data_IF_492140788129
#
_entry.id   IF_492140788129
#
_cell.length_a   1.000
_cell.length_b   1.000
_cell.length_c   1.000
_cell.angle_alpha   90.00
_cell.angle_beta   90.00
_cell.angle_gamma   90.00
#
_symmetry.space_group_name_H-M   'P 1'
#
loop_
_entity.id
_entity.type
_entity.pdbx_description
1 polymer ?
#
# COMPACT_ATOMS: atom_id res chain seq x y z
N UNK A 1 4.25 7.63 34.92
CA UNK A 1 3.49 8.28 33.95
C UNK A 1 2.83 7.57 33.34
N UNK A 2 1.68 7.21 32.79
CA UNK A 2 1.13 6.07 31.90
C UNK A 2 1.03 7.36 30.88
N UNK A 3 2.07 7.40 29.86
CA UNK A 3 2.18 8.05 29.14
C UNK A 3 1.10 7.37 27.76
N UNK A 4 -0.18 8.03 27.50
CA UNK A 4 -1.33 7.47 26.81
C UNK A 4 -0.53 8.15 25.35
N UNK A 5 -0.26 6.82 24.71
CA UNK A 5 0.32 6.63 23.29
C UNK A 5 -0.79 7.63 22.27
N UNK A 6 -1.12 8.74 21.99
CA UNK A 6 -1.54 9.17 21.02
C UNK A 6 -1.41 8.38 19.52
N UNK A 7 -3.19 7.58 18.72
CA UNK A 7 -3.13 7.34 17.40
C UNK A 7 -2.37 8.77 16.60
N UNK A 8 -1.77 7.92 14.96
CA UNK A 8 -1.79 8.92 14.48
C UNK A 8 -2.70 9.80 13.72
N UNK A 9 -3.83 9.45 14.00
CA UNK A 9 -5.11 10.15 13.86
C UNK A 9 -5.44 11.40 14.71
N UNK A 10 -5.01 11.04 15.92
CA UNK A 10 -5.11 11.92 16.96
C UNK A 10 -4.46 13.09 16.78
N UNK A 11 -2.80 12.57 16.66
CA UNK A 11 -1.68 13.43 16.55
C UNK A 11 -1.76 14.45 15.22
N UNK A 12 -2.68 14.15 14.27
CA UNK A 12 -3.39 14.66 12.95
C UNK A 12 -4.49 15.67 13.05
N UNK A 13 -5.66 15.40 13.91
CA UNK A 13 -6.74 15.96 14.62
C UNK A 13 -7.49 15.42 13.32
N UNK A 14 -7.46 13.96 12.43
CA UNK A 14 -7.97 13.71 11.87
C UNK A 14 -9.41 12.65 12.27
N UNK A 15 -10.74 12.85 11.29
CA UNK A 15 -11.64 11.80 12.09
C UNK A 15 -10.81 10.10 11.40
N UNK A 16 -11.67 9.36 12.11
CA UNK A 16 -11.06 7.88 11.24
C UNK A 16 -11.42 7.59 9.85
N UNK A 17 -12.30 7.86 9.57
CA UNK A 17 -13.01 8.51 7.98
C UNK A 17 -11.75 9.00 7.11
N UNK A 18 -11.07 9.74 7.77
CA UNK A 18 -10.20 10.89 7.35
C UNK A 18 -9.02 10.25 6.73
N UNK A 19 -8.56 9.73 8.24
CA UNK A 19 -7.49 8.70 8.03
C UNK A 19 -7.41 7.56 6.87
N UNK A 20 -8.48 6.37 7.58
CA UNK A 20 -8.61 5.75 6.40
C UNK A 20 -8.82 5.78 4.60
N UNK A 21 -9.20 7.16 4.61
CA UNK A 21 -9.34 7.72 3.27
C UNK A 21 -8.09 8.24 2.61
N UNK A 22 -7.01 8.96 3.55
CA UNK A 22 -5.55 9.42 3.41
C UNK A 22 -4.57 8.47 3.41
N UNK A 23 -5.07 7.20 4.18
CA UNK A 23 -4.19 5.97 3.88
C UNK A 23 -4.33 5.72 2.68
N UNK A 24 -5.80 4.84 2.10
CA UNK A 24 -5.87 4.45 0.87
C UNK A 24 -5.84 5.47 -0.54
N UNK A 25 -5.84 6.71 -0.24
CA UNK A 25 -5.44 7.59 -1.28
C UNK A 25 -3.84 7.10 -1.60
N UNK A 26 -3.32 7.45 0.03
CA UNK A 26 -1.28 6.79 -0.54
C UNK A 26 -1.25 5.34 -1.12
N UNK A 27 -2.05 4.27 -0.91
CA UNK A 27 -2.04 3.12 -1.26
C UNK A 27 -2.01 2.89 -2.93
N UNK A 28 -3.48 4.18 -3.10
CA UNK A 28 -3.82 4.51 -4.35
C UNK A 28 -2.51 4.76 -5.54
N UNK A 29 -2.15 5.91 -4.91
CA UNK A 29 -1.29 6.74 -5.42
C UNK A 29 0.09 6.33 -5.97
N UNK A 30 0.43 5.10 -4.43
CA UNK A 30 2.11 4.16 -4.91
C UNK A 30 1.54 3.11 -5.98
N UNK A 31 0.16 2.38 -5.84
CA UNK A 31 -0.24 1.44 -7.12
C UNK A 31 0.34 2.23 -8.48
N UNK A 32 -0.26 3.89 -8.50
CA UNK A 32 -0.05 4.51 -9.67
C UNK A 32 1.17 4.63 -10.11
N UNK A 33 2.28 4.54 -9.12
CA UNK A 33 3.55 4.87 -9.27
C UNK A 33 4.50 3.51 -9.79
N UNK A 34 3.87 2.42 -9.51
CA UNK A 34 4.50 1.30 -9.68
C UNK A 34 4.04 0.44 -11.12
N UNK A 35 2.63 0.81 -11.90
CA UNK A 35 2.21 0.72 -12.97
C UNK A 35 2.01 0.90 -13.95
N UNK A 36 2.26 0.64 -15.60
CA UNK A 36 2.39 1.65 -16.21
C UNK A 36 1.03 2.44 -17.11
N UNK A 37 -0.21 1.14 -16.86
CA UNK A 37 -1.40 1.16 -17.54
C UNK A 37 -2.51 0.88 -16.69
N UNK A 38 -3.61 1.28 -16.96
CA UNK A 38 -5.08 1.05 -16.33
C UNK A 38 -4.95 -0.38 -15.63
N UNK A 39 -4.97 -1.16 -16.65
CA UNK A 39 -4.98 -2.90 -16.09
C UNK A 39 -3.90 -3.52 -15.57
N UNK A 40 -2.61 -3.00 -15.46
CA UNK A 40 -1.82 -2.86 -14.08
C UNK A 40 -2.28 -2.48 -13.05
N UNK A 41 -2.83 -1.28 -13.07
CA UNK A 41 -3.12 -0.37 -11.79
C UNK A 41 -4.33 -1.32 -11.13
N UNK A 42 -5.31 -1.90 -12.16
CA UNK A 42 -6.24 -2.38 -11.30
C UNK A 42 -6.03 -3.60 -10.71
N UNK A 43 -4.96 -4.65 -11.25
CA UNK A 43 -4.58 -5.60 -10.64
C UNK A 43 -3.55 -5.91 -9.49
N UNK A 44 -2.85 -4.14 -9.29
CA UNK A 44 -2.22 -4.23 -8.22
C UNK A 44 -2.76 -4.00 -7.04
N UNK A 45 -3.86 -2.92 -7.60
CA UNK A 45 -4.75 -2.68 -6.42
C UNK A 45 -5.49 -3.19 -5.51
N UNK A 46 -6.32 -4.47 -6.45
CA UNK A 46 -6.99 -5.64 -6.18
C UNK A 46 -6.18 -6.75 -5.60
N UNK A 47 -4.87 -7.18 -5.55
CA UNK A 47 -3.93 -7.94 -4.79
C UNK A 47 -3.78 -7.66 -3.44
N UNK A 48 -4.46 -8.80 -2.75
CA UNK A 48 -4.47 -8.86 -1.15
C UNK A 48 -3.09 -8.86 -0.78
N UNK A 49 -1.85 -9.65 -1.06
CA UNK A 49 -0.39 -9.87 -1.03
C UNK A 49 0.03 -8.46 -0.74
N UNK A 50 0.12 -7.86 -1.98
CA UNK A 50 0.55 -6.57 -2.02
C UNK A 50 -0.45 -5.17 -1.52
N UNK A 51 -1.65 -5.58 -0.74
CA UNK A 51 -2.14 -4.64 -0.07
C UNK A 51 -1.33 -5.20 1.41
N UNK A 52 -1.27 -6.34 1.63
CA UNK A 52 -1.13 -6.49 3.03
C UNK A 52 0.86 -6.07 3.28
N UNK A 53 1.59 -6.42 2.14
CA UNK A 53 2.74 -6.26 1.64
C UNK A 53 3.04 -4.15 2.33
N UNK A 54 2.28 -3.86 1.51
CA UNK A 54 2.34 -2.15 1.42
C UNK A 54 1.92 -1.89 3.06
N UNK A 55 0.86 -1.89 4.20
CA UNK A 55 0.33 -1.87 5.04
C UNK A 55 1.43 -1.99 5.72
N UNK A 56 1.83 -3.43 6.04
CA UNK A 56 2.85 -3.70 6.82
C UNK A 56 4.45 -2.53 6.90
N UNK A 57 4.70 -2.22 5.38
CA UNK A 57 5.69 -1.46 5.44
C UNK A 57 5.25 0.17 5.65
N UNK A 58 3.88 0.09 5.67
CA UNK A 58 3.61 1.59 6.04
C UNK A 58 3.34 1.63 7.27
N UNK A 59 3.32 0.83 7.89
CA UNK A 59 2.99 0.71 9.58
C UNK A 59 4.50 0.90 10.19
N UNK A 60 5.61 0.75 9.38
CA UNK A 60 7.02 1.02 9.91
C UNK A 60 7.16 2.48 9.88
N UNK A 61 6.64 2.84 8.75
CA UNK A 61 6.95 4.51 8.38
C UNK A 61 6.33 5.23 9.52
N UNK A 62 5.10 4.67 10.12
CA UNK A 62 4.08 5.66 10.92
C UNK A 62 5.05 5.15 12.44
N UNK A 63 5.51 3.98 12.15
CA UNK A 63 6.33 3.91 13.76
C UNK A 63 7.56 4.78 13.78
N UNK A 64 7.84 5.38 12.63
CA UNK A 64 9.10 6.29 13.05
C UNK A 64 8.55 7.75 12.97
N UNK A 65 7.53 7.96 12.72
CA UNK A 65 6.58 9.37 13.17
C UNK A 65 6.43 9.29 14.33
N UNK A 66 5.83 7.90 14.80
CA UNK A 66 5.80 7.99 16.21
C UNK A 66 6.79 8.29 17.35
N UNK A 67 8.22 7.63 16.80
CA UNK A 67 9.18 7.41 17.64
C UNK A 67 9.63 9.31 17.46
N UNK A 68 10.06 9.72 16.27
CA UNK A 68 9.77 11.17 16.38
C UNK A 68 9.16 12.51 17.04
N UNK A 69 7.82 11.95 17.19
CA UNK A 69 6.66 13.05 17.36
C UNK A 69 6.49 12.70 19.04
N UNK A 70 6.32 11.63 19.86
CA UNK A 70 5.96 10.98 20.79
C UNK A 70 6.84 12.43 21.96
N UNK A 71 7.73 12.65 21.55
CA UNK A 71 8.24 13.83 22.67
C UNK A 71 8.09 15.44 22.40
N UNK A 72 6.87 15.60 21.79
CA UNK A 72 6.99 16.60 21.12
C UNK A 72 5.43 17.34 20.76
N UNK A 73 4.19 16.53 21.36
CA UNK A 73 3.20 16.21 21.68
C UNK A 73 2.34 17.26 21.91
N UNK A 74 3.27 18.05 22.85
CA UNK A 74 2.74 18.88 23.72
C UNK A 74 3.33 20.57 23.04
N UNK A 75 4.47 20.21 21.74
CA UNK A 75 5.28 21.56 21.45
C UNK A 75 5.12 21.81 19.88
N UNK A 76 4.67 21.10 19.22
CA UNK A 76 4.31 21.40 17.70
C UNK A 76 3.08 21.29 17.22
N UNK A 77 3.16 22.06 16.63
CA UNK A 77 1.41 22.40 15.84
C UNK A 77 1.14 21.36 14.85
N UNK A 78 -0.17 21.06 14.36
CA UNK A 78 -0.76 20.12 14.05
C UNK A 78 0.07 20.08 12.36
N UNK A 79 -0.08 21.30 11.81
CA UNK A 79 1.04 21.25 10.45
C UNK A 79 2.43 20.94 10.92
N UNK A 80 3.18 20.92 11.60
CA UNK A 80 4.38 20.12 11.86
C UNK A 80 3.90 18.67 12.05
N UNK A 81 3.30 18.73 12.97
CA UNK A 81 3.41 16.69 12.63
C UNK A 81 2.58 15.99 11.30
N UNK A 82 1.94 16.99 10.47
CA UNK A 82 1.69 16.45 8.92
C UNK A 82 2.47 16.76 7.97
N UNK A 83 3.65 17.34 8.13
CA UNK A 83 4.68 17.96 7.53
C UNK A 83 5.22 16.52 8.24
N UNK A 84 5.62 16.25 9.20
CA UNK A 84 6.54 15.25 9.74
C UNK A 84 6.05 14.30 9.21
N UNK A 85 4.58 13.32 9.48
CA UNK A 85 4.31 12.26 8.49
C UNK A 85 4.20 12.45 7.26
N UNK A 86 4.11 13.42 6.63
CA UNK A 86 4.48 13.17 5.11
C UNK A 86 5.52 12.82 5.16
N UNK A 87 6.88 13.13 5.11
CA UNK A 87 8.20 13.07 4.95
C UNK A 87 8.43 11.59 5.50
N UNK A 88 7.75 11.13 6.47
CA UNK A 88 7.70 9.75 6.71
C UNK A 88 7.54 8.95 5.79
N UNK A 89 6.09 9.28 5.39
CA UNK A 89 5.49 7.84 4.30
C UNK A 89 5.67 8.18 2.98
N UNK A 90 6.42 9.34 2.76
CA UNK A 90 6.76 9.90 1.77
C UNK A 90 8.13 8.55 1.00
N UNK A 91 8.82 8.09 1.78
CA UNK A 91 9.94 7.00 2.07
C UNK A 91 9.11 5.76 1.59
N UNK A 92 8.05 5.54 1.52
CA UNK A 92 6.98 4.62 0.49
C UNK A 92 7.59 4.34 -0.76
N UNK A 93 7.39 5.79 -1.39
CA UNK A 93 7.46 5.81 -3.07
C UNK A 93 9.27 5.36 -3.47
N UNK A 94 10.08 5.21 -2.35
CA UNK A 94 11.56 4.72 -2.65
C UNK A 94 11.24 2.79 -2.63
N UNK A 95 10.41 2.40 -1.67
CA UNK A 95 10.56 0.78 -1.60
C UNK A 95 9.33 0.07 -2.72
N UNK A 96 10.01 -1.51 -3.04
CA UNK A 96 9.05 -2.10 -4.43
C UNK A 96 8.90 -3.63 -3.76
N UNK A 97 8.08 -4.14 -3.59
CA UNK A 97 7.76 -5.31 -3.53
C UNK A 97 8.51 -6.16 -4.75
N UNK A 98 9.42 -6.04 -5.43
CA UNK A 98 9.68 -6.39 -6.84
C UNK A 98 8.95 -7.61 -7.45
N UNK A 99 9.25 -9.04 -6.20
CA UNK A 99 8.49 -10.32 -6.93
C UNK A 99 7.16 -9.83 -6.49
N UNK A 100 6.37 -9.89 -5.70
CA UNK A 100 5.38 -9.84 -6.06
C UNK A 100 4.49 -9.27 -7.22
N UNK A 101 5.17 -7.65 -7.39
CA UNK A 101 4.70 -6.80 -8.95
C UNK A 101 5.26 -7.75 -10.36
N UNK A 102 6.22 -8.53 -9.95
CA UNK A 102 6.37 -9.19 -10.89
C UNK A 102 5.41 -10.77 -11.49
N UNK A 103 5.13 -11.42 -10.39
CA UNK A 103 4.28 -12.30 -10.41
C UNK A 103 2.67 -11.62 -10.85
N UNK A 104 2.27 -10.35 -10.66
CA UNK A 104 1.17 -10.08 -10.81
C UNK A 104 0.72 -9.65 -12.34
N UNK A 105 2.39 -9.14 -13.07
CA UNK A 105 2.62 -8.94 -14.32
C UNK A 105 2.56 -9.71 -15.15
N UNK A 106 2.58 -11.06 -14.56
CA UNK A 106 2.86 -12.63 -15.75
C UNK A 106 1.62 -12.58 -16.33
N UNK A 107 1.36 -11.62 -17.63
CA UNK A 107 0.34 -12.89 -18.60
C UNK A 107 0.59 -13.59 -18.26
N UNK A 108 -0.10 -14.56 -17.35
CA UNK A 108 -0.59 -16.22 -17.82
C UNK A 108 -1.41 -16.57 -19.18
N UNK A 109 -0.09 -17.09 -19.89
CA UNK A 109 -0.81 -17.61 -21.17
C UNK A 109 -1.65 -18.61 -21.05
N UNK A 110 -2.83 -18.41 -22.07
CA UNK A 110 -4.10 -18.98 -22.06
C UNK A 110 -3.36 -19.98 -22.96
N UNK A 111 -3.15 -21.63 -22.26
CA UNK A 111 -2.51 -22.15 -23.07
C UNK A 111 -4.22 -22.96 -23.60
N UNK A 112 -3.80 -23.01 -24.91
CA UNK A 112 -5.02 -23.77 -25.32
C UNK A 112 -4.71 -25.40 -25.74
N UNK A 113 -5.78 -25.93 -25.41
CA UNK A 113 -5.71 -27.65 -25.30
C UNK A 113 -6.33 -27.92 -27.09
N UNK A 114 -5.31 -28.59 -27.82
CA UNK A 114 -5.99 -29.07 -29.03
C UNK A 114 -6.48 -30.37 -28.99
N UNK A 115 -7.96 -30.26 -28.57
CA UNK A 115 -8.92 -31.78 -28.81
C UNK A 115 -10.00 -31.96 -29.78
N UNK A 116 -8.95 -32.88 -31.04
CA UNK A 116 -10.19 -33.22 -31.91
C UNK A 116 -9.50 -32.01 -33.37
N UNK A 117 -8.83 -31.60 -32.97
CA UNK A 117 -8.38 -29.79 -34.13
C UNK A 117 -9.20 -28.59 -33.66
N UNK A 118 -9.87 -28.83 -33.08
CA UNK A 118 -10.70 -27.42 -31.87
C UNK A 118 -9.54 -26.77 -30.82
N UNK A 119 -9.69 -25.41 -30.91
CA UNK A 119 -8.89 -24.88 -30.18
C UNK A 119 -9.62 -24.32 -28.93
N UNK A 120 -9.87 -25.28 -28.08
CA UNK A 120 -10.25 -24.99 -26.54
C UNK A 120 -9.28 -23.85 -25.51
N UNK A 121 -9.79 -22.57 -25.06
CA UNK A 121 -8.69 -21.85 -23.88
C UNK A 121 -8.57 -22.88 -22.78
N UNK A 122 -7.62 -23.29 -22.46
CA UNK A 122 -6.91 -24.16 -20.96
C UNK A 122 -7.41 -22.90 -20.17
N UNK A 123 -8.03 -22.92 -19.45
CA UNK A 123 -7.68 -21.94 -18.11
C UNK A 123 -6.98 -22.71 -17.17
N UNK A 124 -6.19 -22.96 -16.61
CA UNK A 124 -5.28 -23.64 -15.83
C UNK A 124 -5.45 -22.60 -14.66
N UNK A 125 -6.32 -22.86 -13.77
CA UNK A 125 -6.60 -22.12 -12.70
C UNK A 125 -5.28 -22.98 -11.57
N UNK A 126 -4.19 -22.54 -11.58
CA UNK A 126 -3.25 -23.22 -10.48
C UNK A 126 -3.72 -22.26 -8.96
N UNK A 127 -4.54 -23.26 -8.26
CA UNK A 127 -4.64 -23.66 -7.25
C UNK A 127 -3.74 -23.34 -6.02
N UNK A 128 -3.29 -22.54 -5.73
CA UNK A 128 -2.45 -22.24 -4.20
C UNK A 128 -3.18 -21.69 -2.90
#
# INVERSE_FOLDING_TARGET
MSTQTKTTAQKLQMTAEDYENMIFGAYARWCESVTINAREFQKVLANSAVNKWYLMEYAKHEAGFHEITDCYVSSCTVHDMQVCYNNCTYQMFNIRPTALLQEIKKTRAVSYLKVHGVKIPSLTFNQN
#
